data_IF_610046508406
#
_entry.id   IF_610046508406
#
_cell.length_a   1.000
_cell.length_b   1.000
_cell.length_c   1.000
_cell.angle_alpha   90.00
_cell.angle_beta   90.00
_cell.angle_gamma   90.00
#
_symmetry.space_group_name_H-M   'P 1'
#
loop_
_entity.id
_entity.type
_entity.pdbx_description
1 polymer ?
#
# COMPACT_ATOMS: atom_id res chain seq x y z
N UNK A 1 4.92 -26.43 -2.91
CA UNK A 1 3.64 -25.57 -2.62
C UNK A 1 3.74 -24.61 -0.85
N UNK A 2 4.65 -23.82 -1.17
CA UNK A 2 5.09 -23.17 -0.16
C UNK A 2 5.36 -21.83 0.12
N UNK A 3 4.78 -20.91 -1.41
CA UNK A 3 5.78 -19.68 -1.37
C UNK A 3 4.46 -18.57 -1.01
N UNK A 4 3.30 -18.90 -0.56
CA UNK A 4 2.21 -18.38 -0.52
C UNK A 4 1.91 -17.99 1.14
N UNK A 5 2.26 -19.73 2.07
CA UNK A 5 1.65 -19.69 3.89
C UNK A 5 1.58 -18.79 4.34
N UNK A 6 3.24 -17.91 4.43
CA UNK A 6 3.39 -17.22 5.41
C UNK A 6 2.11 -15.69 5.68
N UNK A 7 2.42 -15.18 4.31
CA UNK A 7 0.96 -14.49 4.32
C UNK A 7 -0.24 -14.40 4.93
N UNK A 8 -0.80 -15.57 3.98
CA UNK A 8 -2.13 -16.30 3.81
C UNK A 8 -2.36 -16.52 5.72
N UNK A 9 -1.38 -17.12 5.81
CA UNK A 9 -1.26 -17.14 7.84
C UNK A 9 -1.98 -15.90 8.49
N UNK A 10 -0.79 -14.95 8.39
CA UNK A 10 -0.77 -13.75 8.91
C UNK A 10 -2.47 -12.60 8.73
N UNK A 11 -2.65 -13.08 7.23
CA UNK A 11 -4.53 -12.58 7.16
C UNK A 11 -5.65 -13.48 7.78
N UNK A 12 -5.28 -14.43 8.09
CA UNK A 12 -5.98 -15.38 8.68
C UNK A 12 -6.12 -15.26 10.22
N UNK A 13 -5.06 -14.64 10.74
CA UNK A 13 -4.51 -14.77 12.24
C UNK A 13 -4.84 -13.40 12.51
N UNK A 14 -5.21 -12.42 11.61
CA UNK A 14 -5.40 -11.07 11.97
C UNK A 14 -6.40 -10.39 12.78
N UNK A 15 -6.20 -10.31 13.70
CA UNK A 15 -8.18 -10.07 14.75
C UNK A 15 -8.17 -8.82 14.21
N UNK A 16 -7.64 -7.87 13.44
CA UNK A 16 -8.51 -6.39 13.59
C UNK A 16 -9.17 -6.55 12.01
N UNK A 17 -8.26 -7.30 10.91
CA UNK A 17 -9.23 -7.61 9.92
C UNK A 17 -10.24 -8.56 9.96
N UNK A 18 -9.98 -9.18 10.61
CA UNK A 18 -11.28 -11.34 11.12
C UNK A 18 -12.14 -10.10 12.38
N UNK A 19 -12.05 -9.06 12.52
CA UNK A 19 -13.20 -8.73 14.02
C UNK A 19 -14.70 -9.04 13.27
N UNK A 20 -15.03 -9.78 14.54
CA UNK A 20 -16.51 -10.27 14.52
C UNK A 20 -17.23 -8.82 14.14
N UNK A 21 -17.61 -7.63 15.16
CA UNK A 21 -18.03 -6.20 15.33
C UNK A 21 -17.97 -5.95 13.57
N UNK A 22 -17.02 -6.07 12.72
CA UNK A 22 -17.36 -5.48 11.83
C UNK A 22 -18.02 -6.28 10.84
N UNK A 23 -18.55 -5.85 9.78
CA UNK A 23 -19.52 -6.37 8.72
C UNK A 23 -19.38 -7.07 7.42
N UNK A 24 -19.76 -7.84 7.03
CA UNK A 24 -19.20 -8.91 6.33
C UNK A 24 -18.53 -7.80 4.82
N UNK A 25 -19.06 -6.89 4.55
CA UNK A 25 -18.57 -6.06 3.64
C UNK A 25 -17.25 -5.42 3.84
N UNK A 26 -17.15 -5.17 5.30
CA UNK A 26 -16.03 -4.63 5.52
C UNK A 26 -14.80 -5.80 5.68
N UNK A 27 -15.26 -6.59 6.25
CA UNK A 27 -13.94 -7.92 6.50
C UNK A 27 -13.54 -8.07 4.95
N UNK A 28 -14.46 -8.27 4.19
CA UNK A 28 -14.37 -8.47 2.86
C UNK A 28 -13.60 -7.66 2.08
N UNK A 29 -13.75 -6.59 2.26
CA UNK A 29 -12.63 -5.39 1.66
C UNK A 29 -11.51 -5.62 2.05
N UNK A 30 -11.37 -5.11 3.44
CA UNK A 30 -9.95 -4.73 4.00
C UNK A 30 -9.40 -6.33 4.21
N UNK A 31 -9.88 -7.81 3.83
CA UNK A 31 -9.13 -8.96 3.07
C UNK A 31 -8.42 -8.82 1.95
N UNK A 32 -9.31 -8.05 1.16
CA UNK A 32 -9.01 -7.67 -0.17
C UNK A 32 -7.98 -6.31 -0.47
N UNK A 33 -7.61 -6.01 0.39
CA UNK A 33 -6.02 -4.86 0.53
C UNK A 33 -5.14 -5.42 0.69
N UNK A 34 -4.73 -6.86 1.23
CA UNK A 34 -3.48 -7.68 0.83
C UNK A 34 -3.67 -8.48 -0.30
N UNK A 35 -2.82 -8.05 -1.22
CA UNK A 35 -2.94 -8.78 -2.71
C UNK A 35 -1.73 -8.14 -3.15
N UNK A 36 -1.47 -8.80 -4.35
CA UNK A 36 -0.39 -8.34 -5.47
C UNK A 36 -1.42 -7.79 -6.25
N UNK A 37 -0.12 -6.27 -6.75
CA UNK A 37 -0.83 -5.35 -7.63
C UNK A 37 -0.35 -5.14 -8.59
N UNK A 38 -0.60 -5.48 -9.96
CA UNK A 38 0.05 -4.27 -11.01
C UNK A 38 -0.39 -3.18 -11.33
N UNK A 39 0.90 -2.55 -11.13
CA UNK A 39 1.06 -1.01 -11.34
C UNK A 39 1.30 0.14 -12.39
N UNK A 40 0.04 0.55 -13.08
CA UNK A 40 0.62 1.60 -14.73
C UNK A 40 1.22 2.99 -12.97
N UNK A 41 1.99 3.56 -13.51
CA UNK A 41 2.59 4.82 -13.47
C UNK A 41 2.31 5.79 -14.66
N UNK A 42 1.38 7.14 -14.01
CA UNK A 42 0.84 7.82 -15.14
C UNK A 42 1.52 8.89 -16.24
N UNK A 43 2.82 8.90 -15.97
CA UNK A 43 4.01 9.28 -16.50
C UNK A 43 4.71 8.20 -17.37
N UNK A 44 4.12 7.14 -17.34
CA UNK A 44 4.57 5.92 -18.59
C UNK A 44 3.51 5.53 -18.51
N UNK A 45 2.44 5.76 -19.02
CA UNK A 45 1.12 5.01 -19.55
C UNK A 45 1.10 4.04 -20.41
N UNK A 46 1.77 4.14 -21.45
CA UNK A 46 2.38 3.47 -22.53
C UNK A 46 3.00 2.31 -22.39
N UNK A 47 3.65 2.19 -20.84
CA UNK A 47 4.53 0.88 -20.68
C UNK A 47 3.22 -0.09 -20.33
N UNK A 48 1.72 0.52 -19.17
CA UNK A 48 0.54 -0.50 -19.11
C UNK A 48 1.06 -0.66 -17.65
N UNK A 49 0.38 -1.92 -17.13
CA UNK A 49 0.63 -2.09 -15.77
C UNK A 49 2.27 -3.34 -15.91
N UNK A 50 3.18 -2.60 -16.42
CA UNK A 50 4.93 -3.35 -15.72
C UNK A 50 5.25 -3.02 -14.82
N UNK A 51 4.41 -2.21 -13.70
CA UNK A 51 5.27 -2.59 -12.38
C UNK A 51 4.41 -2.95 -11.31
N UNK A 52 4.67 -3.00 -10.18
CA UNK A 52 3.83 -3.85 -8.92
C UNK A 52 4.50 -3.43 -7.45
N UNK A 53 3.04 -3.87 -6.91
CA UNK A 53 2.58 -2.83 -5.32
C UNK A 53 2.59 -4.51 -4.90
N UNK A 54 3.22 -5.15 -3.55
CA UNK A 54 2.71 -6.08 -2.63
C UNK A 54 2.48 -5.41 -1.80
N UNK A 55 0.88 -5.95 -0.73
CA UNK A 55 0.55 -5.02 0.33
C UNK A 55 0.54 -6.34 1.42
N UNK A 56 0.74 -6.54 2.85
CA UNK A 56 0.37 -7.48 3.37
C UNK A 56 0.24 -6.66 4.99
N UNK A 57 -1.16 -7.08 5.76
CA UNK A 57 -1.25 -6.92 6.79
C UNK A 57 -0.64 -6.74 8.25
N UNK A 58 -0.62 -6.12 8.99
CA UNK A 58 0.30 -6.19 10.40
C UNK A 58 -0.73 -5.66 11.33
N UNK A 59 -1.60 -6.16 11.88
CA UNK A 59 -2.25 -5.72 12.54
C UNK A 59 -3.47 -4.79 11.92
N UNK A 60 -3.04 -3.53 12.31
CA UNK A 60 -4.06 -2.41 12.10
C UNK A 60 -3.20 -1.51 10.72
N UNK A 61 -1.94 -2.19 10.42
CA UNK A 61 -1.27 -1.41 10.18
C UNK A 61 -0.57 -2.11 8.41
N UNK A 62 -0.47 -1.93 7.14
CA UNK A 62 -0.54 -2.38 6.24
C UNK A 62 1.07 -1.78 6.04
N UNK A 63 2.18 -3.09 5.46
CA UNK A 63 3.53 -2.88 4.74
C UNK A 63 3.07 -3.10 3.48
N UNK A 64 4.08 -2.72 2.98
CA UNK A 64 4.19 -2.91 1.36
C UNK A 64 5.93 -3.11 0.29
N UNK A 65 5.68 -3.42 -0.36
CA UNK A 65 7.06 -3.10 -1.76
C UNK A 65 6.24 -2.58 -2.69
N UNK A 66 7.08 -2.21 -3.20
CA UNK A 66 7.21 -1.71 -4.20
C UNK A 66 8.03 -2.15 -5.44
N UNK A 67 8.07 -1.90 -6.74
CA UNK A 67 9.26 -2.15 -8.16
C UNK A 67 9.20 -1.03 -8.93
N UNK A 68 9.23 -0.15 -9.15
CA UNK A 68 9.20 1.35 -10.22
C UNK A 68 10.54 1.01 -11.52
N UNK A 69 11.21 0.13 -11.46
CA UNK A 69 11.92 -0.06 -11.94
C UNK A 69 13.48 0.25 -11.90
N UNK A 70 13.47 2.21 -11.82
CA UNK A 70 14.77 2.63 -11.41
C UNK A 70 14.37 2.98 -9.82
N UNK A 71 12.86 2.71 -9.13
CA UNK A 71 13.09 2.83 -7.72
C UNK A 71 12.27 1.65 -7.23
N UNK A 72 12.88 1.44 -6.06
CA UNK A 72 12.22 -0.22 -5.16
C UNK A 72 12.38 -0.32 -4.03
N UNK A 73 11.82 -0.62 -3.05
CA UNK A 73 11.39 -0.18 -1.73
C UNK A 73 10.17 -0.38 -0.74
N UNK A 74 10.35 -0.57 -0.05
CA UNK A 74 9.36 -0.54 1.08
C UNK A 74 8.65 0.50 1.42
N UNK A 75 6.96 0.54 1.73
CA UNK A 75 6.06 1.42 2.70
C UNK A 75 5.70 0.93 3.29
N UNK A 76 5.30 2.01 4.00
CA UNK A 76 4.78 1.75 5.49
C UNK A 76 3.23 2.48 5.62
N UNK A 77 2.39 2.02 5.25
CA UNK A 77 0.85 2.90 5.89
C UNK A 77 0.65 2.71 7.09
N UNK A 78 0.72 3.39 8.11
CA UNK A 78 -0.09 3.78 9.25
C UNK A 78 -0.87 4.70 10.03
N UNK A 79 -2.05 4.27 10.03
CA UNK A 79 -3.07 4.99 10.24
C UNK A 79 -2.98 5.54 12.24
N UNK A 80 -2.24 4.52 12.92
CA UNK A 80 -1.97 4.16 14.49
C UNK A 80 -3.74 3.49 14.79
N UNK A 81 -3.55 3.20 15.96
CA UNK A 81 -4.63 2.53 16.96
C UNK A 81 -6.44 2.89 16.81
N UNK A 82 -5.81 4.49 16.86
CA UNK A 82 -7.02 5.37 17.05
C UNK A 82 -7.66 5.88 15.89
N UNK A 83 -6.83 5.74 14.52
CA UNK A 83 -8.04 5.70 13.51
C UNK A 83 -8.58 4.75 13.20
N UNK A 84 -9.88 5.01 12.67
CA UNK A 84 -10.83 3.85 12.28
C UNK A 84 -10.47 3.41 10.84
N UNK A 85 -10.62 1.80 10.84
CA UNK A 85 -9.94 1.43 9.50
C UNK A 85 -10.21 2.06 8.08
N UNK A 86 -10.05 1.91 7.03
CA UNK A 86 -10.26 2.30 5.50
C UNK A 86 -11.95 1.75 5.24
N UNK A 87 -12.68 3.19 5.88
CA UNK A 87 -14.19 2.92 5.59
C UNK A 87 -14.24 2.41 4.27
N UNK A 88 -15.65 1.57 3.74
CA UNK A 88 -15.83 1.31 2.44
C UNK A 88 -16.44 2.48 1.93
N UNK A 89 -16.30 3.79 1.32
CA UNK A 89 -17.33 4.32 0.48
C UNK A 89 -18.19 3.70 -0.05
N UNK A 90 -18.96 2.62 -0.09
CA UNK A 90 -19.80 1.63 -1.45
C UNK A 90 -21.35 2.66 -1.70
N UNK A 91 -21.22 4.03 -1.54
CA UNK A 91 -22.56 4.42 -1.90
C UNK A 91 -21.95 6.01 -2.32
N UNK A 92 -21.39 6.54 -3.86
CA UNK A 92 -21.94 7.95 -3.92
C UNK A 92 -22.60 7.59 -5.76
N UNK A 93 -23.74 6.47 -5.87
CA UNK A 93 -24.39 6.68 -6.96
C UNK A 93 -25.63 7.48 -6.73
N UNK A 94 -25.50 9.07 -6.75
CA UNK A 94 -26.37 9.82 -6.71
C UNK A 94 -26.55 10.81 -8.53
N UNK A 95 -27.45 10.17 -8.59
CA UNK A 95 -28.36 10.56 -10.11
C UNK A 95 -28.13 12.37 -10.03
N UNK A 96 -26.98 13.15 -9.55
CA UNK A 96 -27.13 14.53 -10.04
C UNK A 96 -26.57 15.20 -10.60
N UNK A 97 -26.35 16.03 -12.00
CA UNK A 97 -25.76 17.05 -12.41
C UNK A 97 -25.97 17.99 -11.20
N UNK A 98 -24.60 18.54 -11.09
CA UNK A 98 -23.93 19.82 -10.77
C UNK A 98 -22.61 19.87 -9.75
N UNK A 99 -21.43 20.51 -10.70
CA UNK A 99 -20.50 21.20 -9.91
C UNK A 99 -19.13 20.40 -9.05
N UNK A 100 -17.90 20.51 -9.49
CA UNK A 100 -16.63 19.40 -8.99
C UNK A 100 -16.80 20.28 -7.61
N UNK A 101 -16.86 19.52 -6.57
CA UNK A 101 -16.40 19.23 -5.24
C UNK A 101 -15.56 18.26 -5.41
N UNK A 102 -14.75 17.90 -4.36
CA UNK A 102 -13.89 16.90 -4.13
C UNK A 102 -14.87 15.53 -3.66
N UNK A 103 -14.64 14.79 -4.92
CA UNK A 103 -14.86 13.18 -4.93
C UNK A 103 -14.61 12.32 -3.62
N UNK A 104 -15.18 11.46 -2.76
CA UNK A 104 -15.02 11.59 -0.98
C UNK A 104 -14.00 10.29 -1.76
N UNK A 105 -13.00 10.44 -2.17
CA UNK A 105 -11.76 9.72 -1.85
C UNK A 105 -11.09 9.59 -0.46
N UNK A 106 -11.15 8.56 0.06
CA UNK A 106 -10.63 8.80 1.64
C UNK A 106 -8.86 7.88 1.05
N UNK A 107 -7.80 9.05 0.99
CA UNK A 107 -6.45 8.70 0.98
C UNK A 107 -5.96 8.70 2.55
N UNK A 108 -5.11 7.03 2.48
CA UNK A 108 -4.00 6.80 3.55
C UNK A 108 -2.67 7.66 3.52
N UNK A 109 -1.99 8.11 4.69
CA UNK A 109 -0.78 8.94 4.04
C UNK A 109 0.14 7.07 4.76
N UNK A 110 1.54 7.74 3.95
CA UNK A 110 2.16 6.28 3.87
C UNK A 110 3.80 7.22 3.88
N UNK A 111 4.53 6.12 4.58
CA UNK A 111 6.00 6.51 4.53
C UNK A 111 6.85 5.60 3.55
N UNK A 112 7.44 5.59 3.21
CA UNK A 112 8.47 4.67 2.20
C UNK A 112 10.20 5.06 2.71
N UNK A 113 10.98 4.00 2.30
CA UNK A 113 12.01 3.47 2.09
C UNK A 113 12.52 2.88 1.05
N UNK A 114 14.09 3.19 0.54
CA UNK A 114 14.33 1.95 -1.39
C UNK A 114 15.33 3.11 -1.49
N UNK A 115 15.93 2.21 -2.55
CA UNK A 115 16.81 2.54 -3.53
C UNK A 115 16.52 3.09 -4.72
N UNK A 116 17.38 3.99 -5.24
CA UNK A 116 17.33 4.76 -6.57
C UNK A 116 18.32 4.02 -7.16
N UNK A 117 18.10 3.37 -8.34
CA UNK A 117 19.11 2.85 -9.07
C UNK A 117 20.24 3.81 -9.89
N UNK A 118 21.64 4.24 -9.60
CA UNK A 118 22.28 2.71 -9.52
C UNK A 118 22.36 2.18 -7.94
N UNK A 119 22.77 3.03 -6.57
CA UNK A 119 22.51 2.67 -5.27
C UNK A 119 22.23 3.87 -4.40
N UNK A 120 21.31 4.92 -4.90
CA UNK A 120 21.12 5.86 -3.46
C UNK A 120 19.97 5.30 -2.68
N UNK A 121 20.31 5.02 -1.83
CA UNK A 121 19.31 4.82 -0.61
C UNK A 121 18.45 6.08 -0.88
N UNK A 122 17.27 6.32 -0.31
CA UNK A 122 16.18 6.98 0.34
C UNK A 122 15.53 6.56 1.05
N UNK A 123 15.75 7.03 2.37
CA UNK A 123 14.88 6.57 3.93
C UNK A 123 14.73 7.72 4.51
N UNK A 124 14.41 8.78 4.46
CA UNK A 124 14.38 10.39 4.89
C UNK A 124 13.04 10.50 5.06
N UNK A 125 12.03 10.44 6.19
CA UNK A 125 10.55 10.54 6.40
C UNK A 125 9.93 11.65 6.23
N UNK A 126 11.00 12.56 6.27
CA UNK A 126 10.35 14.24 6.05
C UNK A 126 10.37 14.25 4.33
N UNK A 127 10.62 13.68 3.62
CA UNK A 127 10.16 13.20 1.83
C UNK A 127 9.83 12.11 1.35
N UNK A 128 10.28 11.05 2.08
CA UNK A 128 9.85 9.68 1.21
C UNK A 128 8.36 9.73 1.79
N UNK A 129 7.47 10.40 1.47
CA UNK A 129 5.85 9.69 1.75
C UNK A 129 5.15 9.60 0.55
N UNK A 130 4.00 9.60 1.19
CA UNK A 130 3.06 9.40 -0.25
C UNK A 130 1.51 9.31 0.26
N UNK A 131 0.67 8.96 -0.51
CA UNK A 131 -0.91 8.83 -0.40
C UNK A 131 -1.22 7.42 -0.96
N UNK A 132 -2.16 6.57 -0.85
CA UNK A 132 -2.67 5.92 -1.10
C UNK A 132 -4.05 5.60 -0.66
N UNK A 133 -4.91 5.04 -2.20
CA UNK A 133 -6.22 5.11 -1.92
C UNK A 133 -7.00 3.48 -1.92
N UNK A 134 -7.77 3.00 -1.57
CA UNK A 134 -8.09 1.40 -1.38
C UNK A 134 -9.17 1.29 -1.95
N UNK A 135 -9.51 0.93 -3.17
CA UNK A 135 -10.60 0.69 -3.86
C UNK A 135 -11.01 -1.07 -4.01
N UNK A 136 -12.75 -1.39 -3.93
CA UNK A 136 -13.03 -2.52 -3.47
C UNK A 136 -12.07 -3.69 -4.58
N UNK A 137 -11.46 -3.26 -5.48
CA UNK A 137 -10.65 -4.34 -6.70
C UNK A 137 -9.36 -2.90 -7.26
N UNK A 138 -8.83 -2.31 -6.67
CA UNK A 138 -8.04 -1.23 -6.80
C UNK A 138 -7.39 -0.52 -6.36
N UNK A 139 -6.10 -0.01 -6.28
CA UNK A 139 -5.06 1.10 -5.30
C UNK A 139 -4.92 2.08 -6.29
N UNK A 140 -4.74 3.34 -5.85
CA UNK A 140 -4.19 4.35 -6.41
C UNK A 140 -3.71 5.79 -5.48
N UNK A 141 -3.18 6.11 -6.21
CA UNK A 141 -2.40 7.11 -4.93
C UNK A 141 -1.08 8.07 -5.73
N UNK A 142 0.20 8.19 -4.61
CA UNK A 142 1.05 8.74 -4.96
C UNK A 142 2.35 8.45 -4.24
N UNK A 143 3.47 8.73 -4.97
CA UNK A 143 4.38 8.86 -4.11
C UNK A 143 5.39 10.05 -4.44
N UNK A 144 5.49 11.12 -3.01
CA UNK A 144 6.47 12.04 -3.10
C UNK A 144 8.25 11.71 -2.53
N UNK A 145 8.83 12.05 -2.67
CA UNK A 145 10.86 12.32 -2.97
C UNK A 145 11.30 11.10 -3.57
N UNK A 146 10.92 11.14 -5.28
CA UNK A 146 11.32 10.45 -6.14
C UNK A 146 11.78 11.12 -7.23
N UNK A 147 13.42 11.92 -6.84
CA UNK A 147 13.84 12.82 -7.46
C UNK A 147 14.53 12.46 -8.87
N UNK A 148 13.78 13.13 -10.10
CA UNK A 148 14.69 12.73 -11.34
C UNK A 148 13.55 11.90 -12.37
N UNK A 149 12.32 12.18 -11.80
CA UNK A 149 10.86 11.89 -12.57
C UNK A 149 10.81 12.64 -13.39
N UNK A 150 10.90 14.21 -13.53
CA UNK A 150 11.01 15.19 -14.68
C UNK A 150 9.34 15.94 -14.47
N UNK A 151 8.81 15.60 -12.87
CA UNK A 151 7.54 16.04 -13.13
C UNK A 151 6.70 17.15 -12.62
N UNK A 152 6.12 17.92 -12.94
CA UNK A 152 5.92 19.56 -12.18
C UNK A 152 5.48 19.61 -11.14
N UNK A 153 4.76 18.39 -10.24
CA UNK A 153 4.49 18.54 -8.82
C UNK A 153 5.12 17.54 -8.00
N UNK A 154 6.06 16.81 -8.68
CA UNK A 154 6.75 16.22 -7.61
C UNK A 154 6.80 15.09 -7.39
N UNK A 155 5.15 14.57 -7.54
CA UNK A 155 4.62 13.72 -7.55
C UNK A 155 4.39 12.16 -8.56
N UNK A 156 4.71 11.02 -8.04
CA UNK A 156 4.54 9.99 -8.71
C UNK A 156 3.48 9.15 -8.60
N UNK A 157 2.19 9.69 -9.52
CA UNK A 157 1.24 8.73 -9.45
C UNK A 157 0.97 7.52 -10.39
N UNK A 158 0.12 6.66 -9.58
CA UNK A 158 -0.08 5.21 -10.02
C UNK A 158 -1.30 4.47 -9.56
N UNK A 159 -1.71 3.82 -10.74
CA UNK A 159 -2.82 3.29 -10.57
C UNK A 159 -2.94 1.46 -10.85
N UNK A 160 -3.63 0.72 -9.79
CA UNK A 160 -2.94 -0.85 -9.14
C UNK A 160 -4.10 -1.34 -9.69
N UNK A 161 -4.45 -2.69 -10.51
CA UNK A 161 -5.39 -3.58 -9.97
C UNK A 161 -4.85 -5.20 -9.65
N UNK A 162 -5.14 -5.67 -8.38
CA UNK A 162 -4.73 -7.22 -8.22
C UNK A 162 -4.64 -7.75 -9.21
N UNK A 163 -3.56 -8.88 -8.94
CA UNK A 163 -3.23 -10.03 -9.95
C UNK A 163 -4.71 -10.46 -9.87
N UNK A 164 -5.05 -11.58 -11.46
CA UNK A 164 -6.16 -12.23 -11.52
C UNK A 164 -6.19 -13.92 -10.72
N UNK A 165 -7.04 -13.80 -9.49
CA UNK A 165 -6.87 -15.52 -8.48
C UNK A 165 -7.06 -15.05 -7.43
N UNK A 166 -7.02 -15.90 -6.52
CA UNK A 166 -6.73 -15.48 -5.28
C UNK A 166 -5.62 -14.14 -4.64
N UNK A 167 -5.89 -13.59 -3.94
CA UNK A 167 -5.00 -12.50 -3.47
C UNK A 167 -3.71 -13.06 -2.82
N UNK A 168 -2.34 -13.08 -3.24
CA UNK A 168 -1.28 -13.73 -2.93
C UNK A 168 -0.20 -12.98 -2.84
N UNK A 169 0.72 -12.65 -1.95
CA UNK A 169 1.81 -12.35 -1.86
C UNK A 169 3.05 -12.94 -0.98
N UNK A 170 3.35 -13.37 -2.31
CA UNK A 170 4.76 -14.48 -2.39
C UNK A 170 6.03 -14.05 -1.79
N UNK A 171 5.62 -13.68 0.33
CA UNK A 171 6.36 -12.94 0.91
C UNK A 171 5.92 -13.01 2.14
N UNK A 172 6.31 -12.96 3.24
CA UNK A 172 6.28 -13.34 4.96
C UNK A 172 6.15 -11.55 5.02
N UNK A 173 5.41 -11.09 5.88
CA UNK A 173 5.15 -10.31 6.74
C UNK A 173 6.93 -9.51 7.33
N UNK A 174 7.56 -10.63 7.86
CA UNK A 174 8.78 -10.39 8.40
C UNK A 174 9.95 -10.32 7.28
N UNK A 175 9.81 -10.50 6.41
CA UNK A 175 10.43 -9.74 5.14
C UNK A 175 10.15 -8.50 4.66
N UNK A 176 9.20 -7.90 5.08
CA UNK A 176 9.43 -6.25 4.36
C UNK A 176 9.39 -5.57 5.97
N UNK A 177 9.42 -5.99 6.89
CA UNK A 177 9.88 -5.15 7.97
C UNK A 177 11.44 -5.29 7.72
N UNK A 178 12.10 -6.68 7.55
CA UNK A 178 13.39 -6.66 8.36
C UNK A 178 14.12 -5.56 6.88
N UNK A 179 13.73 -5.90 5.30
CA UNK A 179 13.78 -4.86 4.25
C UNK A 179 13.86 -3.40 4.96
N UNK A 180 12.61 -2.99 5.59
CA UNK A 180 12.56 -1.76 5.84
C UNK A 180 13.85 -1.16 6.95
N UNK A 181 14.14 -2.32 8.01
CA UNK A 181 14.69 -2.21 9.12
C UNK A 181 16.49 -1.90 8.19
N UNK A 182 16.75 -2.75 7.51
CA UNK A 182 18.18 -2.72 6.59
C UNK A 182 18.28 -1.69 6.11
N UNK A 183 17.35 -0.49 5.44
CA UNK A 183 17.34 0.63 4.46
C UNK A 183 17.34 1.45 5.56
N UNK A 184 17.56 1.36 6.79
CA UNK A 184 17.79 2.78 7.68
C UNK A 184 18.70 2.14 8.85
N UNK A 185 19.84 2.34 9.02
CA UNK A 185 20.51 1.45 10.36
C UNK A 185 20.42 2.62 11.41
N UNK A 186 20.16 3.93 11.43
CA UNK A 186 20.19 5.04 12.38
C UNK A 186 19.01 5.23 13.04
N UNK A 187 17.95 4.58 12.58
CA UNK A 187 16.55 4.72 13.18
C UNK A 187 16.15 3.45 14.01
N UNK A 188 15.33 3.44 14.80
CA UNK A 188 14.86 2.56 15.51
C UNK A 188 14.06 1.58 14.60
N UNK A 189 14.41 -0.16 15.25
CA UNK A 189 14.06 -1.31 14.45
C UNK A 189 12.91 -1.21 14.43
N UNK A 190 11.63 -1.01 13.64
CA UNK A 190 10.61 -1.64 13.68
C UNK A 190 10.20 -3.06 13.63
N UNK A 191 9.17 -3.34 14.49
CA UNK A 191 8.84 -4.80 14.98
C UNK A 191 7.61 -5.12 14.29
N UNK A 192 6.92 -6.74 13.77
CA UNK A 192 5.50 -6.56 13.86
C UNK A 192 4.55 -6.60 15.01
N UNK A 193 3.41 -5.80 14.31
CA UNK A 193 2.59 -5.61 15.60
C UNK A 193 1.81 -6.60 16.05
N UNK A 194 1.87 -7.08 17.70
CA UNK A 194 1.19 -7.99 18.02
C UNK A 194 0.20 -7.40 18.64
N UNK A 195 -1.26 -8.54 18.69
CA UNK A 195 -2.02 -7.93 19.34
C UNK A 195 -2.47 -7.87 20.52
N UNK A 196 -3.01 -6.79 20.89
CA UNK A 196 -3.21 -6.21 22.60
C UNK A 196 -3.45 -7.79 23.68
#
# INVERSE_FOLDING_TARGET
MGKFRPAWKTLEENEFVNNPDLSEYDRIYLRGIQSTYKVKQEHWADRGYVFQIRLVWDQDRIWGDFDFGPYKGILMVDHGPEREPPEWSGQQGGDGYDEAEDDGAIYFDFTWRGVKRPSTTINNPQIAKGKIEFGSSWISGYFEGMPGAGLPDGRRYFDGNPEWGPPRVPRSLQSFVREWNSLDSSAEDETVRQAP
#
